data_IF_093910716268
#
_entry.id   IF_093910716268
#
_cell.length_a   1.000
_cell.length_b   1.000
_cell.length_c   1.000
_cell.angle_alpha   90.00
_cell.angle_beta   90.00
_cell.angle_gamma   90.00
#
_symmetry.space_group_name_H-M   'P 1'
#
loop_
_entity.id
_entity.type
_entity.pdbx_description
1 polymer ?
#
# COMPACT_ATOMS: atom_id res chain seq x y z
N UNK A 1 18.40 -35.25 -7.34
CA UNK A 1 18.39 -33.86 -8.65
C UNK A 1 19.15 -32.94 -8.74
N UNK A 2 19.89 -32.52 -9.38
CA UNK A 2 21.07 -31.51 -8.89
C UNK A 2 20.28 -29.97 -8.91
N UNK A 3 20.12 -29.07 -8.50
CA UNK A 3 19.61 -27.98 -8.08
C UNK A 3 20.20 -27.20 -9.82
N UNK A 4 19.50 -26.43 -10.74
CA UNK A 4 19.81 -25.77 -11.28
C UNK A 4 20.06 -24.59 -11.41
N UNK A 5 21.76 -24.19 -11.59
CA UNK A 5 22.56 -23.05 -11.44
C UNK A 5 22.30 -22.24 -12.31
N UNK A 6 21.63 -21.06 -11.85
CA UNK A 6 20.68 -20.02 -12.15
C UNK A 6 22.05 -19.51 -13.02
N UNK A 7 21.86 -19.27 -14.19
CA UNK A 7 23.22 -18.26 -15.29
C UNK A 7 23.00 -17.00 -14.66
N UNK A 8 24.18 -16.18 -14.33
CA UNK A 8 24.04 -14.99 -13.12
C UNK A 8 23.61 -13.85 -14.64
N UNK A 9 23.69 -13.77 -15.94
CA UNK A 9 23.76 -13.67 -17.18
C UNK A 9 22.55 -13.74 -18.06
N UNK A 10 22.01 -14.34 -17.31
CA UNK A 10 20.78 -13.83 -18.61
C UNK A 10 19.75 -13.12 -17.93
N UNK A 11 19.26 -12.01 -18.36
CA UNK A 11 17.96 -11.32 -18.55
C UNK A 11 16.65 -12.01 -17.26
N UNK A 12 16.49 -11.31 -16.41
CA UNK A 12 15.17 -12.37 -15.80
C UNK A 12 13.89 -12.07 -16.66
N UNK A 13 13.49 -13.77 -16.45
CA UNK A 13 12.32 -13.84 -17.52
C UNK A 13 11.10 -12.82 -17.11
N UNK A 14 10.68 -12.05 -18.01
CA UNK A 14 9.63 -11.31 -17.99
C UNK A 14 8.35 -11.91 -16.76
N UNK A 15 8.44 -11.28 -15.41
CA UNK A 15 7.18 -11.69 -14.70
C UNK A 15 5.99 -11.77 -15.62
N UNK A 16 5.15 -12.69 -15.24
CA UNK A 16 3.95 -13.28 -15.89
C UNK A 16 3.17 -13.24 -14.69
N UNK A 17 2.16 -12.46 -14.47
CA UNK A 17 0.77 -12.54 -13.79
C UNK A 17 -0.61 -12.19 -14.78
N UNK A 18 -0.42 -12.32 -16.20
CA UNK A 18 -1.33 -12.03 -16.52
C UNK A 18 -2.71 -13.11 -16.20
N UNK A 19 -3.94 -12.35 -16.47
CA UNK A 19 -4.77 -12.73 -15.91
C UNK A 19 -5.25 -12.77 -14.52
N UNK A 20 -4.44 -12.46 -13.46
CA UNK A 20 -4.77 -12.33 -12.24
C UNK A 20 -5.15 -10.72 -11.77
N UNK A 21 -5.42 -11.04 -10.61
CA UNK A 21 -5.97 -9.89 -9.92
C UNK A 21 -4.88 -9.40 -8.60
N UNK A 22 -4.10 -8.39 -8.63
CA UNK A 22 -3.89 -7.97 -7.50
C UNK A 22 -4.54 -6.51 -5.79
N UNK A 23 -4.75 -7.73 -4.71
CA UNK A 23 -5.69 -7.01 -4.08
C UNK A 23 -4.74 -6.74 -2.57
N UNK A 24 -3.61 -7.59 -2.36
CA UNK A 24 -2.65 -7.53 -1.57
C UNK A 24 -1.40 -8.71 -1.81
N UNK A 25 0.26 -8.05 -1.83
CA UNK A 25 1.05 -8.53 -1.62
C UNK A 25 1.37 -10.42 -1.01
N UNK A 26 0.24 -10.16 -0.78
CA UNK A 26 0.41 -12.25 -0.17
C UNK A 26 -0.84 -12.80 -0.80
N UNK A 27 -1.12 -12.27 -1.96
CA UNK A 27 -1.88 -12.73 -3.48
C UNK A 27 -0.28 -13.36 -4.33
N UNK A 28 1.30 -12.72 -4.16
CA UNK A 28 2.06 -13.34 -4.96
C UNK A 28 2.72 -14.21 -3.83
N UNK A 29 3.55 -14.80 -4.23
CA UNK A 29 4.87 -15.75 -3.61
C UNK A 29 5.78 -14.48 -3.96
N UNK A 30 6.66 -14.83 -2.74
CA UNK A 30 7.82 -14.00 -1.98
C UNK A 30 8.81 -13.90 -3.37
N UNK A 31 8.66 -14.70 -4.57
CA UNK A 31 9.40 -15.03 -5.68
C UNK A 31 9.24 -13.65 -6.91
N UNK A 32 7.52 -14.16 -6.69
CA UNK A 32 7.29 -13.30 -7.48
C UNK A 32 6.96 -11.40 -7.28
N UNK A 33 6.96 -11.28 -5.69
CA UNK A 33 7.27 -9.98 -5.52
C UNK A 33 8.47 -9.27 -5.62
N UNK A 34 9.47 -10.06 -5.10
CA UNK A 34 11.21 -9.65 -5.68
C UNK A 34 11.04 -9.39 -6.94
N UNK A 35 10.21 -10.12 -8.18
CA UNK A 35 10.24 -9.91 -9.23
C UNK A 35 9.61 -8.96 -9.85
N UNK A 36 8.44 -8.41 -9.50
CA UNK A 36 7.99 -7.31 -9.85
C UNK A 36 8.83 -5.88 -9.07
N UNK A 37 9.95 -6.20 -7.94
CA UNK A 37 10.80 -5.39 -7.31
C UNK A 37 11.56 -5.46 -8.79
N UNK A 38 12.86 -6.48 -8.80
CA UNK A 38 13.21 -6.26 -9.97
C UNK A 38 13.03 -5.61 -11.17
N UNK A 39 11.73 -5.92 -11.39
CA UNK A 39 11.07 -5.39 -12.98
C UNK A 39 11.36 -3.61 -13.00
N UNK A 40 10.54 -3.10 -11.25
CA UNK A 40 10.52 -1.63 -11.33
C UNK A 40 12.06 -1.14 -11.15
N UNK A 41 12.88 -1.87 -10.65
CA UNK A 41 14.30 -1.57 -10.54
C UNK A 41 14.92 -1.37 -12.28
N UNK A 42 14.50 -2.62 -13.02
CA UNK A 42 15.40 -2.09 -14.49
C UNK A 42 14.51 -1.25 -15.21
N UNK A 43 13.13 -1.20 -14.98
CA UNK A 43 12.52 -0.24 -15.85
C UNK A 43 12.86 1.15 -15.04
N UNK A 44 12.99 1.69 -14.35
CA UNK A 44 14.06 2.63 -13.85
C UNK A 44 15.07 2.97 -14.57
N UNK A 45 15.64 2.11 -14.44
CA UNK A 45 17.58 2.10 -15.20
C UNK A 45 17.72 1.86 -15.96
N UNK A 46 16.10 2.21 -17.28
CA UNK A 46 15.96 1.82 -18.52
C UNK A 46 16.61 0.72 -19.11
N UNK A 47 16.93 -0.33 -18.55
CA UNK A 47 17.46 -1.55 -18.88
C UNK A 47 15.97 -2.65 -19.31
N UNK A 48 15.25 -2.48 -19.54
CA UNK A 48 13.86 -2.86 -19.21
C UNK A 48 13.12 -1.62 -20.21
N UNK A 49 11.96 -2.18 -21.03
CA UNK A 49 10.42 -1.94 -21.83
C UNK A 49 9.62 -2.19 -21.26
N UNK A 50 8.38 -1.73 -20.63
CA UNK A 50 6.97 -2.26 -20.42
C UNK A 50 6.08 -2.59 -21.64
N UNK A 51 5.31 -3.58 -21.86
CA UNK A 51 4.33 -4.07 -22.91
C UNK A 51 3.08 -3.32 -22.98
N UNK A 52 3.32 -2.12 -22.65
CA UNK A 52 1.85 -0.92 -22.24
C UNK A 52 1.64 -0.04 -23.52
N UNK A 53 2.07 -0.43 -24.80
CA UNK A 53 1.65 0.56 -25.89
C UNK A 53 0.76 -0.17 -26.34
N UNK A 54 -0.32 0.75 -26.74
CA UNK A 54 -1.66 1.12 -26.88
C UNK A 54 -2.91 0.55 -26.20
N UNK A 55 -2.75 -0.12 -24.65
CA UNK A 55 -3.37 -0.44 -23.40
C UNK A 55 -3.84 0.55 -22.73
N UNK A 56 -4.86 0.16 -22.55
CA UNK A 56 -5.70 0.76 -22.01
C UNK A 56 -6.29 0.43 -20.28
N UNK A 57 -5.77 1.63 -19.02
CA UNK A 57 -6.08 1.38 -17.47
C UNK A 57 -7.10 2.35 -17.38
N UNK A 58 -8.56 1.66 -16.60
CA UNK A 58 -9.69 2.59 -16.22
C UNK A 58 -9.14 2.60 -14.72
N UNK A 59 -9.10 3.82 -13.77
CA UNK A 59 -8.82 3.85 -12.78
C UNK A 59 -9.58 4.78 -11.89
N UNK A 60 -10.37 3.94 -11.10
CA UNK A 60 -11.67 4.62 -10.35
C UNK A 60 -11.37 4.35 -9.33
N UNK A 61 -11.50 6.07 -8.77
CA UNK A 61 -11.40 6.61 -7.35
C UNK A 61 -12.56 7.09 -6.60
N UNK A 62 -12.97 6.41 -5.51
CA UNK A 62 -14.13 7.04 -4.43
C UNK A 62 -13.01 7.79 -3.78
N UNK A 63 -12.03 7.79 -3.50
CA UNK A 63 -11.19 8.71 -2.84
C UNK A 63 -10.23 9.70 -3.33
N UNK A 64 -9.89 10.38 -3.23
CA UNK A 64 -8.64 11.41 -3.45
C UNK A 64 -7.79 10.84 -3.76
N UNK A 65 -6.65 10.85 -4.29
CA UNK A 65 -5.33 10.45 -4.58
C UNK A 65 -4.49 11.48 -5.62
N UNK A 66 -3.53 11.98 -4.93
CA UNK A 66 -2.31 12.74 -6.03
C UNK A 66 -1.40 11.41 -6.43
N UNK A 67 -0.74 11.01 -5.61
CA UNK A 67 0.52 9.98 -6.25
C UNK A 67 0.10 9.00 -6.81
N UNK A 68 -1.21 8.11 -6.04
CA UNK A 68 -1.42 7.10 -6.46
C UNK A 68 -2.09 7.12 -8.38
N UNK A 69 -2.85 8.37 -8.70
CA UNK A 69 -3.46 8.73 -9.60
C UNK A 69 -2.11 9.43 -11.03
N UNK A 70 -1.20 10.43 -10.29
CA UNK A 70 -0.11 10.19 -10.99
C UNK A 70 0.94 9.25 -11.64
N UNK A 71 1.26 8.83 -10.53
CA UNK A 71 2.19 7.00 -10.64
C UNK A 71 1.45 6.37 -11.73
N UNK A 72 -0.12 5.72 -11.52
CA UNK A 72 -0.41 5.15 -12.49
C UNK A 72 -0.65 5.68 -13.98
N UNK A 73 -0.79 7.08 -14.23
CA UNK A 73 -0.93 7.65 -15.34
C UNK A 73 0.31 7.97 -15.96
N UNK A 74 1.11 8.34 -14.97
CA UNK A 74 2.84 8.09 -15.82
C UNK A 74 3.31 7.26 -16.34
N UNK A 75 2.42 6.27 -15.34
CA UNK A 75 3.86 4.70 -15.90
C UNK A 75 3.03 4.30 -17.11
N UNK A 76 1.44 4.43 -17.57
CA UNK A 76 0.92 4.16 -18.66
C UNK A 76 1.03 4.95 -19.67
N UNK A 77 1.11 6.16 -19.42
CA UNK A 77 1.68 6.91 -20.91
C UNK A 77 3.77 6.83 -21.02
N UNK A 78 4.00 6.93 -20.16
CA UNK A 78 5.79 6.72 -20.38
C UNK A 78 5.77 5.75 -21.43
N UNK A 79 4.84 4.24 -21.27
CA UNK A 79 5.57 3.06 -22.28
C UNK A 79 4.20 3.25 -23.35
N UNK A 80 3.83 4.20 -23.95
CA UNK A 80 2.26 4.40 -24.95
C UNK A 80 0.99 3.75 -24.34
N UNK A 81 0.78 3.76 -23.55
CA UNK A 81 -0.64 3.33 -23.04
C UNK A 81 -1.43 4.64 -23.00
N UNK A 82 -2.29 4.01 -22.07
CA UNK A 82 -3.12 5.28 -21.34
C UNK A 82 -3.99 4.99 -20.54
N UNK A 83 -4.52 5.81 -19.59
CA UNK A 83 -4.78 5.78 -18.35
C UNK A 83 -6.15 7.11 -17.74
N UNK A 84 -7.41 6.22 -17.91
CA UNK A 84 -8.67 6.92 -17.79
C UNK A 84 -8.97 6.82 -16.36
N UNK A 85 -9.30 8.32 -15.35
CA UNK A 85 -9.05 8.02 -13.72
C UNK A 85 -10.86 8.63 -14.26
N UNK A 86 -11.25 8.35 -13.62
CA UNK A 86 -12.86 8.82 -13.03
C UNK A 86 -13.06 8.63 -11.90
N UNK A 87 -13.94 9.56 -11.28
CA UNK A 87 -14.41 9.82 -9.64
C UNK A 87 -16.20 9.54 -9.61
N UNK A 88 -16.81 8.51 -9.02
CA UNK A 88 -17.92 8.25 -8.94
C UNK A 88 -18.40 9.17 -7.95
N UNK A 89 -19.57 9.72 -8.30
CA UNK A 89 -20.03 10.52 -7.62
C UNK A 89 -19.95 12.18 -7.78
N UNK A 90 -18.92 12.22 -8.59
CA UNK A 90 -18.11 13.78 -8.68
C UNK A 90 -18.42 13.82 -10.79
N UNK A 91 -17.09 13.33 -11.26
CA UNK A 91 -17.42 12.96 -12.62
C UNK A 91 -18.26 11.99 -13.08
N UNK A 92 -18.73 11.08 -12.82
CA UNK A 92 -19.33 9.98 -13.02
C UNK A 92 -20.29 9.79 -11.80
N UNK A 93 -22.06 8.79 -11.80
CA UNK A 93 -22.56 8.46 -10.98
C UNK A 93 -21.83 8.11 -10.11
N UNK A 94 -22.95 7.51 -8.89
CA UNK A 94 -22.44 6.78 -7.78
C UNK A 94 -23.19 5.06 -8.19
N UNK A 95 -21.98 3.79 -7.77
CA UNK A 95 -22.35 2.82 -8.29
C UNK A 95 -23.05 2.13 -6.99
N UNK A 96 -23.27 0.63 -7.12
CA UNK A 96 -23.77 0.01 -6.36
C UNK A 96 -23.11 -1.18 -6.38
N UNK A 97 -23.16 -1.55 -5.09
CA UNK A 97 -23.05 -3.02 -5.49
C UNK A 97 -23.67 -4.41 -4.39
N UNK A 98 -24.54 -3.78 -3.92
CA UNK A 98 -25.21 -5.15 -2.68
C UNK A 98 -26.37 -5.66 -3.55
N UNK A 99 -26.04 -7.11 -2.91
CA UNK A 99 -27.14 -8.09 -3.60
C UNK A 99 -28.70 -7.93 -3.23
N UNK A 100 -29.66 -8.22 -4.55
CA UNK A 100 -30.89 -7.72 -3.71
C UNK A 100 -30.97 -6.75 -4.07
N UNK A 101 -30.65 -5.31 -4.40
CA UNK A 101 -30.87 -4.26 -3.99
C UNK A 101 -31.56 -3.25 -5.32
N UNK A 102 -32.91 -2.86 -4.26
CA UNK A 102 -34.01 -2.19 -5.22
C UNK A 102 -33.46 -0.57 -5.42
N UNK A 103 -32.69 -0.30 -6.90
CA UNK A 103 -31.81 0.72 -6.93
C UNK A 103 -32.91 2.19 -7.21
N UNK A 104 -33.67 2.48 -6.11
CA UNK A 104 -34.40 3.67 -5.89
C UNK A 104 -33.59 4.74 -5.25
N UNK A 105 -32.35 4.50 -4.58
CA UNK A 105 -31.49 5.73 -3.76
C UNK A 105 -30.80 6.29 -5.00
N UNK A 106 -29.42 6.92 -4.12
CA UNK A 106 -28.55 7.96 -5.09
C UNK A 106 -27.53 6.94 -6.30
N UNK A 107 -27.74 5.82 -6.53
CA UNK A 107 -26.92 4.74 -6.88
C UNK A 107 -27.46 4.29 -8.13
N UNK A 108 -26.76 4.60 -9.52
CA UNK A 108 -27.44 4.67 -10.49
C UNK A 108 -27.42 3.32 -11.67
N UNK A 109 -26.02 2.87 -10.95
CA UNK A 109 -25.41 1.50 -12.14
C UNK A 109 -24.76 0.57 -11.43
N UNK A 110 -25.02 -0.84 -11.02
CA UNK A 110 -24.67 -1.71 -10.45
C UNK A 110 -23.47 -2.18 -10.42
N UNK A 111 -22.27 -2.76 -10.15
CA UNK A 111 -21.52 -3.73 -10.91
C UNK A 111 -21.61 -5.25 -11.61
N UNK A 112 -22.57 -5.09 -11.42
CA UNK A 112 -22.87 -6.40 -12.36
C UNK A 112 -22.76 -5.99 -13.70
N UNK A 113 -23.32 -5.13 -14.07
CA UNK A 113 -23.09 -4.07 -15.48
C UNK A 113 -22.38 -3.53 -15.66
N UNK A 114 -21.94 -2.71 -14.75
CA UNK A 114 -20.47 -1.57 -14.41
C UNK A 114 -19.28 -2.63 -15.14
N UNK A 115 -18.77 -3.75 -14.32
CA UNK A 115 -17.36 -4.14 -14.84
C UNK A 115 -17.59 -4.58 -16.22
N UNK A 116 -18.26 -5.71 -16.58
CA UNK A 116 -18.04 -6.32 -17.73
C UNK A 116 -17.98 -5.64 -18.85
N UNK A 117 -18.60 -4.20 -18.51
CA UNK A 117 -19.28 -3.07 -19.88
C UNK A 117 -17.31 -2.69 -19.86
N UNK A 118 -17.40 -2.13 -18.42
CA UNK A 118 -15.91 -1.21 -18.41
C UNK A 118 -14.35 -2.20 -18.94
N UNK A 119 -14.87 -3.57 -18.82
CA UNK A 119 -13.36 -4.24 -18.43
C UNK A 119 -13.54 -4.87 -20.28
N UNK A 120 -14.67 -4.39 -21.14
CA UNK A 120 -14.44 -4.58 -22.46
C UNK A 120 -14.17 -3.40 -23.12
N UNK A 121 -13.88 -2.44 -22.26
CA UNK A 121 -13.26 -0.85 -23.21
C UNK A 121 -11.71 -1.06 -22.63
N UNK A 122 -11.34 -1.21 -21.70
CA UNK A 122 -9.54 -1.49 -21.13
C UNK A 122 -9.37 -2.95 -20.85
N UNK A 123 -7.76 -2.58 -20.43
CA UNK A 123 -7.30 -4.07 -20.43
C UNK A 123 -6.57 -3.76 -18.79
N UNK A 124 -7.35 -2.92 -17.77
CA UNK A 124 -6.51 -2.77 -16.51
C UNK A 124 -7.83 -2.75 -15.97
N UNK A 125 -8.36 -2.54 -14.70
CA UNK A 125 -8.77 -1.68 -13.87
C UNK A 125 -8.18 -1.46 -12.68
N UNK A 126 -8.35 -0.13 -12.22
CA UNK A 126 -7.56 0.23 -10.85
C UNK A 126 -8.46 0.47 -10.20
N UNK A 127 -8.85 0.44 -8.65
CA UNK A 127 -10.27 0.43 -7.71
C UNK A 127 -9.53 1.17 -6.64
N UNK A 128 -9.40 2.53 -6.33
CA UNK A 128 -9.31 3.50 -4.77
C UNK A 128 -11.00 3.17 -4.15
N UNK A 129 -10.92 2.21 -3.24
CA UNK A 129 -12.44 2.13 -2.64
C UNK A 129 -11.60 2.06 -0.48
N UNK A 130 -12.05 3.59 0.12
CA UNK A 130 -11.32 3.61 1.63
C UNK A 130 -12.59 4.18 1.96
N UNK A 131 -13.35 3.25 2.52
CA UNK A 131 -14.57 4.21 3.46
C UNK A 131 -14.19 4.82 4.66
N UNK A 132 -12.78 4.28 5.61
CA UNK A 132 -12.15 4.87 6.48
C UNK A 132 -12.00 5.77 6.08
N UNK A 133 -11.35 6.38 4.91
CA UNK A 133 -10.93 7.69 4.75
C UNK A 133 -12.05 9.11 4.74
N UNK A 134 -13.12 8.45 4.33
CA UNK A 134 -14.66 9.55 4.42
C UNK A 134 -14.71 9.48 5.70
N UNK A 135 -14.87 8.67 6.71
CA UNK A 135 -15.62 8.15 8.00
C UNK A 135 -14.53 9.31 8.72
N UNK A 136 -13.70 9.41 9.07
CA UNK A 136 -12.83 10.11 9.79
C UNK A 136 -12.67 12.33 9.34
N UNK A 137 -13.55 11.94 8.55
CA UNK A 137 -14.07 13.33 8.06
C UNK A 137 -16.07 13.57 8.67
N UNK A 138 -15.55 14.36 9.93
CA UNK A 138 -17.35 14.35 10.37
C UNK A 138 -17.90 14.88 9.71
N UNK A 139 -18.55 13.87 9.14
CA UNK A 139 -19.91 13.88 7.97
C UNK A 139 -20.49 12.97 7.50
N UNK A 140 -19.95 11.71 8.18
CA UNK A 140 -20.62 10.18 7.97
C UNK A 140 -20.59 9.44 9.65
N UNK A 141 -21.82 8.91 9.88
CA UNK A 141 -21.17 7.89 11.30
C UNK A 141 -20.99 6.79 9.91
N UNK A 142 -20.08 5.98 10.97
CA UNK A 142 -19.76 4.96 10.11
C UNK A 142 -20.97 3.77 10.72
N UNK A 143 -21.30 3.11 10.06
CA UNK A 143 -22.43 2.24 9.82
C UNK A 143 -21.55 1.18 9.57
N UNK A 144 -21.50 0.21 11.22
CA UNK A 144 -20.95 -1.15 10.73
C UNK A 144 -19.75 -1.42 11.29
N UNK A 145 -19.09 -2.31 11.85
CA UNK A 145 -17.88 -2.76 12.39
C UNK A 145 -16.75 -2.46 11.56
N UNK A 146 -14.77 -2.18 11.61
CA UNK A 146 -14.10 -2.17 11.21
C UNK A 146 -14.58 -3.67 10.34
N UNK A 147 -14.86 -4.90 10.78
CA UNK A 147 -14.71 -6.21 9.90
C UNK A 147 -15.83 -6.07 9.23
N UNK A 148 -16.69 -5.25 8.80
CA UNK A 148 -17.50 -5.33 7.86
C UNK A 148 -17.25 -4.68 7.01
N UNK A 149 -16.36 -3.56 6.70
CA UNK A 149 -15.34 -2.57 5.93
C UNK A 149 -13.91 -3.32 5.32
N UNK A 150 -13.03 -4.17 6.11
CA UNK A 150 -12.64 -4.76 5.93
C UNK A 150 -12.54 -6.20 5.23
N UNK A 151 -13.53 -6.46 4.90
CA UNK A 151 -14.24 -7.53 3.44
C UNK A 151 -14.30 -6.44 2.03
N UNK A 152 -13.80 -5.14 1.91
CA UNK A 152 -13.97 -4.61 0.96
C UNK A 152 -14.42 -5.14 -0.21
N UNK A 153 -15.63 -5.22 0.44
CA UNK A 153 -17.33 -5.77 -0.63
C UNK A 153 -17.57 -5.46 -2.27
N UNK A 154 -17.16 -4.13 -2.51
CA UNK A 154 -17.26 -3.18 -3.55
C UNK A 154 -16.21 -3.61 -4.63
N UNK A 155 -14.77 -3.96 -3.83
CA UNK A 155 -13.54 -4.43 -4.88
C UNK A 155 -14.08 -5.80 -5.16
N UNK A 156 -14.12 -6.72 -4.54
CA UNK A 156 -14.18 -8.11 -4.80
C UNK A 156 -15.46 -8.49 -5.39
N UNK A 157 -16.78 -7.64 -5.20
CA UNK A 157 -17.95 -7.78 -6.38
C UNK A 157 -17.73 -7.51 -7.89
N UNK A 158 -16.37 -5.98 -7.61
CA UNK A 158 -16.05 -5.97 -8.78
C UNK A 158 -15.25 -7.02 -10.03
N UNK A 159 -14.55 -7.70 -8.77
CA UNK A 159 -13.80 -8.50 -9.15
C UNK A 159 -15.18 -9.85 -9.88
N UNK A 160 -15.61 -10.33 -9.38
CA UNK A 160 -16.60 -11.23 -9.86
C UNK A 160 -17.18 -11.04 -11.09
N UNK A 161 -17.59 -9.99 -11.34
CA UNK A 161 -17.74 -9.80 -13.44
C UNK A 161 -16.55 -8.92 -14.04
N UNK A 162 -15.35 -8.77 -13.92
CA UNK A 162 -14.93 -8.42 -14.18
C UNK A 162 -13.78 -9.91 -15.07
N UNK A 163 -13.41 -8.77 -16.21
CA UNK A 163 -13.10 -9.69 -17.77
C UNK A 163 -11.60 -9.60 -17.76
N UNK A 164 -11.03 -8.21 -17.02
CA UNK A 164 -9.69 -8.11 -17.05
C UNK A 164 -9.17 -8.03 -15.53
N UNK A 165 -7.58 -8.26 -15.49
CA UNK A 165 -6.79 -7.77 -14.23
C UNK A 165 -7.68 -6.86 -13.39
N UNK A 166 -7.71 -6.66 -12.24
CA UNK A 166 -8.08 -5.67 -11.17
C UNK A 166 -7.11 -5.59 -10.43
N UNK A 167 -6.60 -4.21 -10.54
CA UNK A 167 -5.84 -4.07 -9.36
C UNK A 167 -5.72 -3.17 -7.86
N UNK A 168 -5.88 -3.30 -7.22
CA UNK A 168 -6.19 -2.37 -5.66
C UNK A 168 -5.20 -1.07 -5.34
N UNK A 169 -5.89 -0.06 -6.01
CA UNK A 169 -4.93 1.21 -5.47
C UNK A 169 -5.41 1.88 -4.11
N UNK A 170 -5.87 1.39 -3.23
CA UNK A 170 -6.35 1.47 -2.14
C UNK A 170 -7.32 0.76 -1.56
N UNK A 171 -7.56 -0.09 -0.34
CA UNK A 171 -8.80 -0.55 -0.02
C UNK A 171 -9.18 0.04 1.50
N UNK A 172 -9.91 -1.04 2.27
CA UNK A 172 -9.78 -0.74 3.38
C UNK A 172 -8.92 -1.36 4.28
N UNK A 173 -8.41 -2.44 3.72
CA UNK A 173 -7.56 -3.46 4.64
C UNK A 173 -5.97 -3.07 4.03
N UNK A 174 -5.87 -2.79 2.19
CA UNK A 174 -4.82 -3.15 1.44
C UNK A 174 -4.22 -1.96 0.71
N UNK A 175 -3.28 -1.80 0.81
CA UNK A 175 -2.74 -0.95 -0.43
C UNK A 175 -1.09 -1.27 -1.19
N UNK A 176 -1.54 -2.18 -2.25
CA UNK A 176 -0.55 -3.10 -2.69
C UNK A 176 0.47 -2.65 -3.30
N UNK A 177 0.18 -1.42 -3.84
CA UNK A 177 1.12 -0.11 -4.73
C UNK A 177 1.86 0.19 -3.77
N UNK A 178 1.79 0.26 -2.44
CA UNK A 178 2.58 1.37 -1.76
C UNK A 178 3.67 0.54 -1.27
N UNK A 179 2.99 -0.46 -1.26
CA UNK A 179 3.56 -2.02 -0.44
C UNK A 179 5.18 -2.44 -1.42
N UNK A 180 4.95 -2.39 -2.50
CA UNK A 180 5.87 -2.45 -3.15
C UNK A 180 7.00 -1.44 -3.97
N UNK A 181 6.33 -0.68 -3.49
CA UNK A 181 7.01 1.04 -3.72
C UNK A 181 7.96 1.24 -2.53
N UNK A 182 7.53 0.61 -1.00
CA UNK A 182 8.57 0.68 0.08
C UNK A 182 9.62 -0.58 0.06
N UNK A 183 9.22 -1.95 -0.37
CA UNK A 183 10.14 -2.82 -1.11
C UNK A 183 11.01 -2.11 -1.65
N UNK A 184 10.57 -1.89 -2.96
CA UNK A 184 11.59 -1.08 -4.25
C UNK A 184 12.84 -0.39 -3.74
N UNK A 185 12.34 0.77 -2.88
CA UNK A 185 13.16 1.94 -2.04
C UNK A 185 14.11 1.27 -0.98
N UNK A 186 13.12 0.30 -0.44
CA UNK A 186 14.36 -0.62 0.81
C UNK A 186 15.40 -1.29 -0.15
N UNK A 187 15.12 -1.84 -1.00
CA UNK A 187 16.05 -2.63 -1.41
C UNK A 187 17.18 -1.60 -2.70
N UNK A 188 16.62 -0.63 -3.06
CA UNK A 188 17.34 0.29 -3.67
C UNK A 188 18.50 0.64 -2.56
N UNK A 189 18.05 1.05 -1.08
CA UNK A 189 18.57 1.82 -0.37
C UNK A 189 19.69 0.94 0.19
N UNK A 190 19.52 -0.42 0.73
CA UNK A 190 20.29 -1.09 1.37
C UNK A 190 20.87 -2.45 0.71
N UNK A 191 20.36 -2.64 -0.27
CA UNK A 191 20.92 -3.88 -1.49
C UNK A 191 20.34 -4.58 -0.52
N UNK A 192 20.51 -5.66 -0.05
CA UNK A 192 20.47 -6.91 0.95
C UNK A 192 20.02 -6.55 1.89
N UNK A 193 18.27 -6.53 1.96
CA UNK A 193 17.51 -6.32 3.36
C UNK A 193 17.13 -7.33 4.37
N UNK A 194 17.65 -8.73 3.53
CA UNK A 194 16.96 -9.90 4.86
C UNK A 194 18.16 -9.56 6.18
N UNK A 195 17.42 -9.81 7.18
CA UNK A 195 17.72 -9.72 8.41
C UNK A 195 17.82 -8.17 8.86
N UNK A 196 17.70 -7.29 8.16
CA UNK A 196 17.81 -5.85 8.53
C UNK A 196 16.55 -5.69 9.75
N UNK A 197 17.14 -4.72 10.24
CA UNK A 197 15.68 -3.95 11.13
C UNK A 197 15.27 -2.85 10.73
N UNK A 198 13.72 -3.75 11.02
CA UNK A 198 12.85 -2.89 10.31
C UNK A 198 11.89 -2.21 11.31
N UNK A 199 11.38 -1.25 11.13
CA UNK A 199 10.56 -0.64 12.52
C UNK A 199 9.49 0.16 11.56
N UNK A 200 8.15 -0.16 11.65
CA UNK A 200 6.99 0.89 11.04
C UNK A 200 6.65 1.03 12.48
N UNK A 201 6.48 2.26 12.80
CA UNK A 201 6.05 3.48 14.09
C UNK A 201 4.85 3.57 13.70
N UNK A 202 4.27 3.58 14.92
CA UNK A 202 2.93 4.67 14.96
C UNK A 202 3.40 5.95 15.02
N UNK A 203 2.36 7.25 14.68
CA UNK A 203 3.05 8.83 14.96
C UNK A 203 1.70 9.18 15.33
N UNK A 204 1.23 10.20 15.90
CA UNK A 204 0.21 10.79 16.16
C UNK A 204 -0.37 11.33 15.10
N UNK A 205 -1.79 11.35 15.13
CA UNK A 205 -2.64 12.23 13.94
C UNK A 205 -3.55 12.72 14.65
N UNK A 206 -4.61 14.22 14.25
CA UNK A 206 -5.17 14.64 14.85
C UNK A 206 -6.64 14.13 14.70
N UNK A 207 -6.75 12.98 13.37
CA UNK A 207 -7.88 12.42 12.79
C UNK A 207 -7.55 11.09 12.67
N UNK A 208 -8.52 9.81 13.15
CA UNK A 208 -8.06 8.68 13.15
C UNK A 208 -8.12 8.57 11.11
N UNK A 209 -6.87 7.73 11.48
CA UNK A 209 -6.47 7.73 9.58
C UNK A 209 -6.81 5.88 9.24
N UNK A 210 -6.98 5.02 8.23
CA UNK A 210 -7.20 4.03 7.56
C UNK A 210 -5.72 3.20 8.33
N UNK A 211 -6.25 1.79 8.26
CA UNK A 211 -4.75 0.76 9.16
C UNK A 211 -4.67 0.20 7.28
N UNK A 212 -4.93 0.26 6.10
CA UNK A 212 -4.47 -0.25 5.18
C UNK A 212 -3.27 0.25 4.82
N UNK A 213 -2.70 1.45 4.67
CA UNK A 213 -1.36 1.36 4.35
C UNK A 213 -0.49 0.95 5.42
N UNK A 214 -0.21 0.97 6.82
CA UNK A 214 0.22 0.09 7.52
C UNK A 214 0.60 -0.83 8.10
N UNK A 215 -0.56 -2.04 7.37
CA UNK A 215 -0.37 -3.51 6.34
C UNK A 215 -0.14 -3.53 5.76
N UNK A 216 -0.25 -2.61 4.58
CA UNK A 216 1.11 -3.00 3.44
C UNK A 216 2.36 -2.75 3.66
N UNK A 217 2.64 -1.31 4.27
CA UNK A 217 4.09 -1.04 4.78
C UNK A 217 4.69 -2.19 5.37
N UNK A 218 3.83 -3.21 6.97
CA UNK A 218 4.51 -3.85 7.58
C UNK A 218 4.77 -5.45 6.05
N UNK A 219 3.81 -5.47 5.08
CA UNK A 219 4.15 -6.13 4.33
C UNK A 219 5.35 -6.30 3.27
N UNK A 220 5.77 -5.02 3.15
CA UNK A 220 6.58 -4.29 2.66
C UNK A 220 8.29 -4.97 3.50
N UNK A 221 8.13 -4.69 4.79
CA UNK A 221 9.36 -5.26 5.02
C UNK A 221 9.47 -6.82 5.29
N UNK A 222 7.99 -7.74 5.77
CA UNK A 222 7.92 -9.09 5.98
C UNK A 222 8.06 -9.90 4.53
N UNK A 223 7.82 -9.15 2.83
CA UNK A 223 8.30 -9.91 1.65
C UNK A 223 9.66 -10.16 1.38
N UNK A 224 10.85 -8.83 2.58
CA UNK A 224 11.99 -9.28 2.20
C UNK A 224 12.78 -9.72 3.36
N UNK A 225 11.85 -10.41 3.78
CA UNK A 225 12.55 -11.53 5.39
C UNK A 225 13.35 -10.57 6.11
N UNK A 226 12.81 -8.90 6.31
CA UNK A 226 13.56 -8.42 7.63
C UNK A 226 13.49 -8.76 8.98
N UNK A 227 13.80 -8.25 9.95
CA UNK A 227 13.65 -8.69 11.49
C UNK A 227 12.38 -7.11 11.33
N UNK A 228 11.61 -7.02 11.77
CA UNK A 228 10.23 -6.80 11.49
C UNK A 228 10.23 -6.09 13.13
N UNK A 229 9.61 -4.54 13.65
CA UNK A 229 9.36 -4.16 15.08
C UNK A 229 8.21 -3.83 14.15
N UNK A 230 6.79 -3.76 14.95
CA UNK A 230 5.81 -3.03 14.91
C UNK A 230 5.78 -1.74 16.05
N UNK A 231 6.17 -0.78 16.03
CA UNK A 231 6.24 -0.18 17.37
C UNK A 231 5.00 1.37 17.46
N UNK A 232 4.56 0.53 18.59
CA UNK A 232 3.17 1.37 18.58
C UNK A 232 2.55 1.79 20.02
N UNK A 233 1.74 2.84 20.60
CA UNK A 233 1.10 2.57 22.01
C UNK A 233 0.12 1.71 22.12
N UNK A 234 -0.37 1.19 23.42
CA UNK A 234 -1.00 -0.07 23.95
C UNK A 234 -2.81 0.67 23.25
N UNK A 235 -3.65 -0.03 22.87
CA UNK A 235 -4.68 0.37 22.10
C UNK A 235 -4.46 0.74 20.31
N UNK A 236 -3.36 0.40 19.92
CA UNK A 236 -3.17 0.46 18.56
C UNK A 236 -2.52 -0.31 17.49
N UNK A 237 -2.93 -1.51 18.39
CA UNK A 237 -2.70 -2.71 17.42
C UNK A 237 -2.99 -2.90 15.61
N UNK A 238 -2.49 -3.55 15.10
CA UNK A 238 -2.74 -3.60 13.70
C UNK A 238 -3.88 -4.91 13.60
N UNK A 239 -4.50 -5.21 12.55
CA UNK A 239 -5.66 -6.40 12.48
C UNK A 239 -4.77 -7.54 12.75
N UNK A 240 -5.41 -8.23 13.95
CA UNK A 240 -4.96 -9.33 14.13
C UNK A 240 -4.35 -10.74 13.02
N UNK A 241 -5.13 -10.66 12.48
CA UNK A 241 -5.49 -11.53 10.71
C UNK A 241 -4.25 -11.43 10.34
N UNK A 242 -4.29 -9.78 10.15
CA UNK A 242 -2.90 -9.11 9.43
C UNK A 242 -1.95 -9.59 10.00
N UNK A 243 -1.57 -9.20 11.26
CA UNK A 243 -0.39 -9.67 12.02
C UNK A 243 -0.15 -11.31 12.41
N UNK A 244 -1.00 -12.19 11.95
CA UNK A 244 -0.87 -13.22 11.76
C UNK A 244 -0.06 -13.91 10.66
N UNK A 245 -1.00 -13.51 9.91
CA UNK A 245 -0.44 -13.98 8.43
C UNK A 245 0.90 -13.39 7.80
N UNK A 246 1.34 -12.12 8.54
CA UNK A 246 2.57 -11.26 8.34
C UNK A 246 4.02 -12.33 8.98
N UNK A 247 3.23 -12.52 10.28
CA UNK A 247 4.61 -13.40 11.49
C UNK A 247 4.62 -14.95 10.03
N UNK A 248 3.27 -15.60 9.97
CA UNK A 248 3.90 -16.55 8.99
C UNK A 248 4.64 -16.71 8.19
N UNK A 249 4.57 -15.48 7.21
CA UNK A 249 5.34 -15.11 5.77
C UNK A 249 6.68 -14.75 6.31
N UNK A 250 6.83 -13.30 7.12
CA UNK A 250 8.37 -13.56 7.66
C UNK A 250 8.96 -14.50 8.07
N UNK A 251 8.28 -15.38 8.64
CA UNK A 251 9.26 -16.33 9.36
C UNK A 251 9.22 -17.52 8.51
N UNK A 252 8.59 -18.17 7.61
CA UNK A 252 9.27 -18.59 6.21
C UNK A 252 10.01 -18.09 5.37
N UNK A 253 10.48 -16.45 5.25
CA UNK A 253 11.45 -15.68 4.58
C UNK A 253 12.80 -15.81 5.72
N UNK A 254 12.97 -16.54 6.67
CA UNK A 254 13.46 -16.12 7.87
C UNK A 254 13.80 -15.22 8.68
N UNK A 255 13.18 -14.18 8.41
CA UNK A 255 12.87 -12.86 9.67
C UNK A 255 12.26 -13.12 10.60
N UNK A 256 12.22 -12.04 11.26
CA UNK A 256 10.94 -12.04 12.57
C UNK A 256 10.08 -11.01 12.19
N UNK A 257 9.12 -11.19 13.32
CA UNK A 257 7.54 -9.80 13.60
C UNK A 257 7.51 -9.72 14.82
N UNK A 258 7.83 -8.77 15.60
CA UNK A 258 7.07 -8.46 17.17
C UNK A 258 6.79 -7.05 17.19
N UNK A 259 6.08 -6.87 18.14
CA UNK A 259 5.51 -5.32 18.65
C UNK A 259 5.32 -5.45 19.68
N UNK A 260 5.85 -3.89 20.02
CA UNK A 260 6.68 -3.53 21.40
C UNK A 260 5.97 -2.09 21.71
N UNK A 261 5.93 -0.98 22.39
CA UNK A 261 5.95 0.49 23.17
C UNK A 261 6.93 0.94 23.42
N UNK A 262 8.04 -0.08 23.67
CA UNK A 262 9.69 0.28 23.92
C UNK A 262 10.23 1.29 22.77
N UNK A 263 9.64 2.48 23.08
CA UNK A 263 10.57 3.38 21.69
C UNK A 263 12.47 3.43 21.70
N UNK A 264 13.18 3.01 22.59
CA UNK A 264 14.48 3.41 22.83
C UNK A 264 14.41 1.91 22.00
N UNK A 265 14.12 0.25 23.03
CA UNK A 265 14.66 -0.36 21.97
C UNK A 265 14.34 -0.58 20.55
N UNK A 266 13.18 -0.37 20.19
CA UNK A 266 12.66 -0.25 18.51
C UNK A 266 13.70 0.86 17.77
N UNK A 267 14.12 1.75 18.01
CA UNK A 267 15.05 2.46 17.52
C UNK A 267 16.66 2.23 17.20
N UNK A 268 16.72 1.82 18.24
CA UNK A 268 18.39 1.03 18.35
C UNK A 268 18.42 0.43 17.89
N UNK A 269 19.65 1.03 16.59
CA UNK A 269 20.60 0.24 15.44
C UNK A 269 19.38 0.10 14.61
N UNK A 270 18.18 0.70 14.08
CA UNK A 270 17.45 0.05 13.06
C UNK A 270 17.71 0.93 12.01
N UNK A 271 17.46 -0.12 10.83
CA UNK A 271 18.42 0.25 9.51
C UNK A 271 16.98 1.29 8.57
N UNK A 272 15.73 1.04 8.84
CA UNK A 272 14.83 1.19 7.91
C UNK A 272 13.64 2.36 9.67
N UNK A 273 13.12 3.08 9.13
CA UNK A 273 12.25 3.64 10.20
C UNK A 273 11.37 3.85 9.12
N UNK A 274 10.10 3.59 9.18
CA UNK A 274 8.64 3.93 8.56
C UNK A 274 7.72 4.37 9.31
N UNK A 275 7.64 5.91 9.20
CA UNK A 275 6.20 6.32 10.07
C UNK A 275 5.35 6.33 9.48
N UNK A 276 3.90 5.72 10.66
CA UNK A 276 2.40 6.14 9.75
C UNK A 276 1.24 6.43 11.13
N UNK A 277 0.86 7.21 10.58
CA UNK A 277 -0.36 7.43 11.93
C UNK A 277 -1.49 6.38 11.46
N UNK A 278 -1.93 5.74 12.52
CA UNK A 278 -3.30 4.88 12.06
C UNK A 278 -4.42 5.27 13.48
N UNK A 279 -5.76 4.59 13.35
CA UNK A 279 -6.69 5.01 14.00
C UNK A 279 -6.94 3.80 14.76
N UNK A 280 -7.32 3.74 16.13
CA UNK A 280 -7.51 2.34 16.49
C UNK A 280 -8.43 1.25 16.39
N UNK A 281 -8.72 0.36 15.62
CA UNK A 281 -9.45 -0.49 15.90
C UNK A 281 -10.68 -0.81 17.03
N UNK A 282 -10.02 -0.55 17.91
CA UNK A 282 -10.67 -0.40 19.48
C UNK A 282 -11.93 0.23 19.77
N UNK A 283 -11.77 1.56 18.80
CA UNK A 283 -12.38 3.10 19.00
C UNK A 283 -13.05 2.98 17.75
N UNK A 284 -13.16 1.99 16.72
CA UNK A 284 -13.97 2.03 15.13
C UNK A 284 -15.51 2.70 15.74
N UNK A 285 -15.72 3.86 14.74
CA UNK A 285 -16.73 4.64 15.12
C UNK A 285 -16.85 5.61 16.59
N UNK A 286 -16.30 5.46 16.70
CA UNK A 286 -16.09 6.46 18.21
C UNK A 286 -15.09 7.25 18.16
N UNK A 287 -14.51 8.29 17.32
CA UNK A 287 -13.35 8.99 16.27
C UNK A 287 -13.07 9.72 17.59
N UNK A 288 -14.59 10.82 17.98
CA UNK A 288 -14.06 11.58 19.21
C UNK A 288 -13.52 11.33 19.89
N UNK A 289 -14.02 10.00 21.22
CA UNK A 289 -13.29 9.77 22.09
C UNK A 289 -11.77 9.12 21.81
N UNK A 290 -11.43 8.37 20.53
CA UNK A 290 -9.98 8.37 20.16
C UNK A 290 -9.58 9.74 20.02
N UNK A 291 -9.87 10.72 19.82
CA UNK A 291 -9.62 11.80 19.77
C UNK A 291 -8.92 12.72 20.86
N UNK A 292 -9.81 12.37 22.04
CA UNK A 292 -9.29 12.50 23.16
C UNK A 292 -8.50 11.86 24.41
N UNK A 293 -8.61 10.66 23.97
CA UNK A 293 -8.08 9.28 24.87
C UNK A 293 -6.42 9.60 24.15
N UNK A 294 -6.31 9.88 22.93
CA UNK A 294 -4.97 9.86 22.34
C UNK A 294 -4.05 11.47 22.35
N UNK A 295 -4.94 12.01 22.78
CA UNK A 295 -3.54 13.78 22.91
C UNK A 295 -2.66 13.69 23.44
N UNK A 296 -2.64 12.84 24.69
CA UNK A 296 -1.53 13.10 25.54
C UNK A 296 -0.26 12.15 24.87
N UNK A 297 -0.48 11.75 23.77
CA UNK A 297 1.06 10.84 23.05
C UNK A 297 1.40 11.43 22.13
N UNK A 298 0.88 13.23 21.86
CA UNK A 298 1.36 14.08 20.99
C UNK A 298 2.65 13.70 20.37
N UNK A 299 2.73 14.46 21.73
CA UNK A 299 5.20 15.00 21.82
C UNK A 299 5.92 13.93 21.84
N UNK A 300 5.49 12.63 22.59
CA UNK A 300 6.03 11.66 22.64
C UNK A 300 6.45 10.68 21.32
N UNK A 301 5.19 10.87 20.29
CA UNK A 301 4.99 9.62 19.11
C UNK A 301 5.39 10.54 17.99
N UNK A 302 5.85 11.55 17.65
CA UNK A 302 7.09 12.28 16.71
C UNK A 302 8.25 11.58 16.69
N UNK A 303 8.70 11.50 14.64
CA UNK A 303 10.15 11.05 14.59
C UNK A 303 10.78 12.09 14.81
N UNK A 304 11.70 11.99 15.05
CA UNK A 304 12.26 13.37 15.57
C UNK A 304 14.11 12.85 15.29
N UNK A 305 15.20 13.73 14.92
CA UNK A 305 16.18 13.64 15.11
C UNK A 305 17.50 12.57 16.35
N UNK A 306 16.60 13.00 17.36
CA UNK A 306 17.01 12.27 18.91
C UNK A 306 16.63 10.67 18.73
N UNK A 307 15.63 10.54 18.26
CA UNK A 307 15.53 9.05 17.53
C UNK A 307 15.63 8.57 16.70
N UNK A 308 16.05 9.35 15.25
CA UNK A 308 16.86 9.06 14.14
C UNK A 308 18.40 8.45 14.58
N UNK A 309 19.00 9.37 15.53
CA UNK A 309 20.09 9.09 15.99
C UNK A 309 20.85 8.11 17.08
N UNK A 310 19.40 7.01 17.35
CA UNK A 310 19.64 5.67 17.64
C UNK A 310 19.94 4.82 17.26
N UNK A 311 19.09 5.15 15.19
CA UNK A 311 19.26 4.11 14.74
C UNK A 311 20.74 3.99 14.20
N UNK A 312 20.99 2.43 13.48
CA UNK A 312 22.22 2.22 12.54
C UNK A 312 22.54 3.02 11.41
N UNK A 313 22.29 4.35 11.01
CA UNK A 313 22.50 4.94 10.09
C UNK A 313 21.26 4.69 8.78
N UNK A 314 20.22 4.79 9.63
CA UNK A 314 18.72 3.96 8.97
C UNK A 314 18.51 4.72 8.29
N UNK A 315 17.31 4.55 7.46
CA UNK A 315 16.88 5.75 6.47
C UNK A 315 15.34 5.71 6.91
N UNK A 316 14.64 6.87 6.70
CA UNK A 316 13.81 7.42 7.20
C UNK A 316 12.28 7.15 5.85
N UNK A 317 11.25 6.73 5.92
CA UNK A 317 9.98 6.23 5.11
C UNK A 317 8.76 6.91 5.35
N UNK A 318 8.21 7.41 4.59
CA UNK A 318 6.91 7.41 4.73
C UNK A 318 5.86 7.93 3.55
N UNK A 319 4.99 7.25 3.38
CA UNK A 319 4.04 6.99 2.00
C UNK A 319 3.22 8.16 1.78
N UNK A 320 3.62 9.46 2.62
CA UNK A 320 3.32 11.23 2.00
C UNK A 320 1.56 11.08 2.34
N UNK A 321 1.27 11.90 1.94
CA UNK A 321 0.97 13.46 2.61
C UNK A 321 2.04 12.72 4.03
N UNK A 322 2.50 13.79 4.66
CA UNK A 322 2.68 13.69 6.02
C UNK A 322 2.59 15.46 6.36
N UNK A 323 2.29 14.77 7.89
CA UNK A 323 1.86 16.64 8.77
C UNK A 323 3.71 16.67 9.58
N UNK A 324 3.90 17.65 8.75
CA UNK A 324 5.57 18.37 9.00
C UNK A 324 5.46 18.43 10.62
N UNK A 325 5.96 18.27 11.61
CA UNK A 325 5.96 18.85 13.01
C UNK A 325 5.29 18.54 14.00
N UNK A 326 4.43 17.24 13.01
CA UNK A 326 3.21 16.33 13.73
C UNK A 326 4.11 14.64 13.94
N UNK A 327 3.99 14.03 12.67
CA UNK A 327 4.49 12.84 12.23
C UNK A 327 5.86 12.61 12.58
N UNK A 328 6.98 13.79 11.80
CA UNK A 328 8.15 13.85 11.57
C UNK A 328 8.56 15.21 11.35
N UNK A 329 9.56 15.46 12.19
CA UNK A 329 10.60 17.30 11.99
C UNK A 329 10.47 17.31 11.00
N UNK A 330 11.06 18.37 10.67
CA UNK A 330 11.54 19.05 9.51
C UNK A 330 12.93 18.45 8.87
N UNK A 331 13.99 18.20 10.05
CA UNK A 331 15.14 17.95 10.50
C UNK A 331 15.46 16.57 9.68
N UNK A 332 14.38 15.61 10.08
CA UNK A 332 14.41 14.08 9.79
C UNK A 332 13.85 14.27 8.53
N UNK A 333 12.48 15.48 7.75
CA UNK A 333 11.87 14.94 6.53
C UNK A 333 12.81 15.23 5.60
N UNK A 334 13.31 16.39 5.61
CA UNK A 334 14.39 17.11 4.86
C UNK A 334 16.05 16.63 5.07
N UNK A 335 16.07 15.56 5.77
CA UNK A 335 17.72 15.24 6.46
C UNK A 335 17.94 14.45 5.18
N UNK A 336 19.18 13.97 5.50
CA UNK A 336 20.32 12.63 4.87
C UNK A 336 19.71 11.39 4.88
N UNK A 337 18.63 11.15 5.99
CA UNK A 337 18.11 9.71 6.04
C UNK A 337 16.80 9.57 5.11
N UNK A 338 16.19 10.85 5.09
CA UNK A 338 15.09 10.91 4.33
C UNK A 338 15.18 10.04 2.52
N UNK A 339 14.16 9.05 2.74
CA UNK A 339 13.58 8.29 1.51
C UNK A 339 12.58 8.80 0.85
N UNK A 340 12.05 9.53 1.60
CA UNK A 340 10.69 9.82 0.98
C UNK A 340 10.12 10.38 -0.47
N UNK A 341 11.25 10.60 -1.12
CA UNK A 341 11.03 10.99 -2.88
C UNK A 341 11.08 9.90 -3.03
N UNK A 342 12.10 9.30 -3.33
CA UNK A 342 12.71 7.74 -3.56
C UNK A 342 11.65 6.78 -3.85
N UNK A 343 10.97 7.15 -2.06
CA UNK A 343 9.47 6.12 -2.10
C UNK A 343 8.19 6.68 -2.76
N UNK A 344 8.45 7.85 -3.08
CA UNK A 344 6.77 8.30 -3.80
C UNK A 344 7.48 8.33 -5.35
N UNK A 345 8.53 8.51 -6.12
CA UNK A 345 8.93 8.27 -7.18
C UNK A 345 8.50 6.74 -7.58
N UNK A 346 9.31 5.40 -6.43
CA UNK A 346 8.74 4.20 -6.83
C UNK A 346 8.23 4.13 -7.24
N UNK A 347 6.37 4.82 -6.90
CA UNK A 347 5.02 4.54 -6.57
C UNK A 347 5.25 4.66 -8.39
N UNK A 348 5.86 5.36 -9.78
CA UNK A 348 5.62 5.10 -11.03
C UNK A 348 6.45 4.01 -11.33
N UNK A 349 7.62 3.38 -11.10
CA UNK A 349 7.87 2.13 -11.25
C UNK A 349 7.75 0.72 -11.17
N UNK A 350 6.94 0.65 -9.87
CA UNK A 350 6.75 -0.44 -9.70
C UNK A 350 4.75 -0.41 -10.32
N UNK A 351 4.02 1.13 -10.17
CA UNK A 351 3.07 0.86 -11.37
C UNK A 351 3.11 0.24 -12.82
N UNK A 352 4.17 0.46 -13.35
CA UNK A 352 4.79 0.22 -14.84
C UNK A 352 4.76 -1.36 -14.73
N UNK A 353 5.87 -1.82 -13.79
CA UNK A 353 6.36 -2.50 -13.17
C UNK A 353 4.83 -4.17 -13.35
N UNK A 354 3.76 -3.52 -12.32
CA UNK A 354 2.31 -4.41 -12.20
C UNK A 354 1.75 -4.36 -13.51
N UNK A 355 1.43 -3.32 -14.07
CA UNK A 355 0.55 -3.75 -15.19
C UNK A 355 1.29 -4.18 -16.33
N UNK A 356 2.81 -4.31 -16.53
CA UNK A 356 3.42 -4.92 -17.33
C UNK A 356 3.08 -6.41 -17.30
N UNK A 357 3.57 -6.84 -15.99
CA UNK A 357 3.10 -8.56 -15.92
C UNK A 357 1.86 -8.85 -15.64
N UNK A 358 0.56 -7.56 -15.33
CA UNK A 358 -0.76 -8.43 -15.39
C UNK A 358 -0.75 -8.30 -16.77
N UNK A 359 -0.28 -7.84 -18.39
CA UNK A 359 -0.34 -7.34 -19.58
C UNK A 359 -1.15 -8.81 -20.12
N UNK A 360 -2.25 -9.09 -20.84
CA UNK A 360 -2.14 -10.35 -21.68
C UNK A 360 -1.22 -10.01 -22.74
N UNK A 361 -0.55 -11.74 -22.72
CA UNK A 361 0.75 -11.93 -23.77
C UNK A 361 0.27 -11.49 -25.09
#
# INVERSE_FOLDING_TARGET
MPASRTNPDRPPEPMNLSGRNLISTLDLSPEEVRGLIDSARALKAGEKEARLAGRVAALVFFNPSVRTRISCESAMARYGGSAIAVQPGKDTWNFECGEGVVMDGNTQEHVRELAPVITRMCHFVGIRKSELITVGSAQGAATGSYDELAKDEFLHRFMEFAEVPVVNLESNRWHPMQSLADSTTIVERLGKPEKKKYVLTWTWHPKSLPVATPHSQLMSAVNLGMDVTVLRPEGYGLEPEVMRLARERVEALGGSLQETDDQEAAYKDADVVCAKAWGSLDYYGRFEQEAIDKAPLRDDWIVDEEKMAKTGDGIFLHCLPVRRNIVVTDGVLDGRHSAVKDEAENRLWTAAAVFDALAPK
#
